data_IF_162057236925
#
_entry.id   IF_162057236925
#
_cell.length_a   1.000
_cell.length_b   1.000
_cell.length_c   1.000
_cell.angle_alpha   90.00
_cell.angle_beta   90.00
_cell.angle_gamma   90.00
#
_symmetry.space_group_name_H-M   'P 1'
#
loop_
_entity.id
_entity.type
_entity.pdbx_description
1 polymer ?
#
# COMPACT_ATOMS: atom_id res chain seq x y z
N UNK A 1 0.58 12.65 22.99
CA UNK A 1 0.88 10.78 23.24
C UNK A 1 1.22 10.57 21.96
N UNK A 2 2.64 9.50 22.21
CA UNK A 2 2.92 9.17 21.02
C UNK A 2 2.71 7.51 21.02
N UNK A 3 2.28 7.23 19.93
CA UNK A 3 1.58 5.38 19.77
C UNK A 3 3.28 4.42 19.74
N UNK A 4 4.05 5.18 19.70
CA UNK A 4 5.43 4.22 19.44
C UNK A 4 5.70 2.83 20.45
N UNK A 5 5.55 2.07 19.57
CA UNK A 5 5.80 0.69 20.71
C UNK A 5 4.12 0.05 21.52
N UNK A 6 3.59 0.78 21.27
CA UNK A 6 2.02 0.72 21.87
C UNK A 6 1.56 -0.10 21.44
N UNK A 7 1.02 -0.69 20.34
CA UNK A 7 0.41 -1.58 19.22
C UNK A 7 1.82 -2.27 18.70
N UNK A 8 0.91 -3.74 17.84
CA UNK A 8 1.77 -4.45 16.89
C UNK A 8 1.07 -5.49 16.28
N UNK A 9 1.76 -5.12 15.16
CA UNK A 9 0.98 -6.38 14.10
C UNK A 9 0.93 -7.80 14.46
N UNK A 10 0.33 -8.54 14.74
CA UNK A 10 0.63 -10.06 15.20
C UNK A 10 0.21 -10.75 14.44
N UNK A 11 -0.63 -10.36 13.51
CA UNK A 11 -0.94 -11.68 11.97
C UNK A 11 -0.76 -11.28 11.00
N UNK A 12 -0.89 -11.72 9.53
CA UNK A 12 -1.34 -11.46 8.75
C UNK A 12 -2.02 -12.76 7.55
N UNK A 13 -2.97 -11.97 6.97
CA UNK A 13 -3.42 -12.91 5.77
C UNK A 13 -3.97 -12.38 4.32
N UNK A 14 -2.62 -13.01 3.51
CA UNK A 14 -3.14 -12.65 2.32
C UNK A 14 -3.73 -13.91 1.45
N UNK A 15 -4.64 -14.04 0.48
CA UNK A 15 -5.05 -14.55 -0.83
C UNK A 15 -4.17 -14.82 -1.61
N UNK A 16 -4.29 -15.86 -2.60
CA UNK A 16 -3.47 -15.36 -3.95
C UNK A 16 -4.11 -14.96 -4.27
N UNK A 17 -3.36 -13.98 -5.25
CA UNK A 17 -3.87 -13.07 -6.16
C UNK A 17 -4.25 -13.52 -7.46
N UNK A 18 -5.84 -13.83 -7.98
CA UNK A 18 -5.97 -14.58 -9.16
C UNK A 18 -6.63 -12.75 -10.18
N UNK A 19 -7.07 -13.47 -11.26
CA UNK A 19 -8.01 -13.11 -12.38
C UNK A 19 -8.52 -13.67 -13.14
N UNK A 20 -9.59 -14.63 -12.00
CA UNK A 20 -10.93 -15.71 -12.21
C UNK A 20 -11.98 -15.10 -12.52
N UNK A 21 -12.63 -15.39 -13.39
CA UNK A 21 -13.93 -14.40 -13.79
C UNK A 21 -13.96 -13.35 -14.88
N UNK A 22 -12.49 -13.30 -15.40
CA UNK A 22 -12.07 -12.64 -16.87
C UNK A 22 -12.61 -13.13 -17.91
N UNK A 23 -12.77 -14.59 -17.95
CA UNK A 23 -13.21 -15.23 -18.87
C UNK A 23 -14.69 -15.56 -18.90
N UNK A 24 -15.30 -15.87 -20.12
CA UNK A 24 -16.67 -17.07 -19.91
C UNK A 24 -16.46 -18.57 -19.39
N UNK A 25 -16.84 -18.98 -18.31
CA UNK A 25 -16.71 -20.20 -17.89
C UNK A 25 -15.88 -20.06 -16.21
N UNK A 26 -14.93 -19.10 -16.26
CA UNK A 26 -14.48 -19.44 -15.02
C UNK A 26 -15.07 -19.21 -13.50
N UNK A 27 -14.21 -20.07 -12.78
CA UNK A 27 -15.21 -20.15 -11.79
C UNK A 27 -14.88 -18.72 -10.75
N UNK A 28 -15.66 -17.80 -10.40
CA UNK A 28 -16.00 -16.96 -9.46
C UNK A 28 -15.79 -16.77 -7.97
N UNK A 29 -14.72 -16.24 -7.77
CA UNK A 29 -15.11 -15.88 -5.79
C UNK A 29 -15.56 -14.58 -5.88
N UNK A 30 -16.47 -13.89 -4.76
CA UNK A 30 -17.14 -12.54 -4.54
C UNK A 30 -16.19 -12.06 -3.20
N UNK A 31 -15.88 -10.89 -3.29
CA UNK A 31 -15.19 -9.98 -2.48
C UNK A 31 -15.61 -10.44 -0.34
N UNK A 32 -17.02 -10.86 -0.36
CA UNK A 32 -16.67 -11.65 0.59
C UNK A 32 -16.51 -12.74 0.95
N UNK A 33 -16.14 -13.91 0.01
CA UNK A 33 -15.29 -15.26 -0.03
C UNK A 33 -13.86 -14.46 0.00
N UNK A 34 -13.29 -13.51 -0.78
CA UNK A 34 -12.17 -13.34 -0.33
C UNK A 34 -11.59 -12.41 1.47
N UNK A 35 -12.58 -11.45 1.54
CA UNK A 35 -12.85 -11.41 3.31
C UNK A 35 -12.42 -12.24 3.91
N UNK A 36 -13.53 -13.02 4.16
CA UNK A 36 -13.46 -14.61 5.25
C UNK A 36 -11.99 -15.46 5.09
N UNK A 37 -11.52 -15.61 3.44
CA UNK A 37 -10.53 -16.18 3.42
C UNK A 37 -9.25 -15.38 4.22
N UNK A 38 -8.83 -14.17 3.98
CA UNK A 38 -8.41 -13.41 4.72
C UNK A 38 -7.41 -13.64 6.04
N UNK A 39 -8.99 -12.93 6.80
CA UNK A 39 -9.54 -13.12 7.95
C UNK A 39 -8.59 -14.33 8.55
N UNK A 40 -9.34 -15.60 8.05
CA UNK A 40 -9.11 -16.77 8.28
C UNK A 40 -7.56 -17.13 8.46
N UNK A 41 -6.90 -16.81 7.70
CA UNK A 41 -5.12 -16.81 7.05
C UNK A 41 -4.77 -15.47 8.52
N UNK A 42 -5.29 -14.49 8.78
CA UNK A 42 -4.94 -13.59 9.75
C UNK A 42 -4.65 -13.98 11.09
N UNK A 43 -5.70 -15.33 11.53
CA UNK A 43 -6.31 -15.44 13.21
C UNK A 43 -5.26 -17.19 12.69
N UNK A 44 -5.09 -17.70 11.39
CA UNK A 44 -4.31 -18.34 12.04
C UNK A 44 -2.68 -18.56 11.57
N UNK A 45 -2.25 -16.85 11.48
CA UNK A 45 -0.72 -16.88 11.75
C UNK A 45 -0.83 -16.33 13.03
N UNK A 46 -1.34 -15.26 13.38
CA UNK A 46 -1.69 -14.83 14.98
C UNK A 46 -1.92 -15.83 15.59
N UNK A 47 -2.12 -17.36 15.40
CA UNK A 47 -2.67 -18.12 16.50
C UNK A 47 -3.87 -17.85 17.32
N UNK A 48 -5.06 -16.96 16.95
CA UNK A 48 -6.14 -16.29 17.37
C UNK A 48 -7.39 -16.84 16.88
N UNK A 49 -8.29 -16.94 17.39
CA UNK A 49 -10.20 -17.22 16.88
C UNK A 49 -10.63 -16.43 16.69
N UNK A 50 -12.24 -16.47 16.16
CA UNK A 50 -12.54 -15.67 15.87
C UNK A 50 -13.33 -14.77 16.87
N UNK A 51 -14.00 -15.60 18.06
CA UNK A 51 -13.26 -15.21 19.50
C UNK A 51 -12.97 -13.79 20.06
N UNK A 52 -11.94 -13.86 19.57
CA UNK A 52 -10.87 -13.00 20.33
C UNK A 52 -11.04 -11.56 19.79
N UNK A 53 -11.82 -11.70 18.04
CA UNK A 53 -12.19 -10.49 17.04
C UNK A 53 -13.69 -9.48 18.36
N UNK A 54 -14.72 -10.51 19.00
CA UNK A 54 -15.78 -9.74 19.43
C UNK A 54 -15.42 -8.67 20.25
N UNK A 55 -16.53 -7.66 20.14
CA UNK A 55 -15.79 -6.14 21.08
C UNK A 55 -14.27 -5.42 20.96
N UNK A 56 -14.25 -6.33 19.82
CA UNK A 56 -12.49 -5.64 19.43
C UNK A 56 -12.76 -4.74 17.78
N UNK A 57 -11.25 -4.43 17.80
CA UNK A 57 -11.41 -3.17 16.70
C UNK A 57 -11.53 -4.11 15.20
N UNK A 58 -12.22 -3.43 14.51
CA UNK A 58 -12.29 -3.71 12.87
C UNK A 58 -12.46 -2.80 12.00
N UNK A 59 -11.53 -2.43 11.24
CA UNK A 59 -10.95 -1.59 10.17
C UNK A 59 -11.31 -2.48 9.05
N UNK A 60 -12.08 -1.31 7.60
CA UNK A 60 -12.34 -2.00 7.07
C UNK A 60 -11.61 -0.77 5.51
N UNK A 61 -11.24 -1.10 4.71
CA UNK A 61 -10.77 -0.59 3.66
C UNK A 61 -12.03 -0.41 2.63
N UNK A 62 -11.49 0.70 2.12
CA UNK A 62 -13.29 0.88 1.24
C UNK A 62 -12.97 1.14 -0.46
N UNK A 63 -13.66 0.03 -0.79
CA UNK A 63 -13.59 -0.25 -2.49
C UNK A 63 -13.96 0.73 -3.10
N UNK A 64 -12.34 1.63 -4.25
CA UNK A 64 -12.94 2.66 -4.90
C UNK A 64 -14.35 2.63 -5.39
N UNK A 65 -14.54 1.11 -6.50
CA UNK A 65 -15.87 1.18 -7.38
C UNK A 65 -16.95 0.62 -6.42
N UNK A 66 -16.77 0.57 -4.90
CA UNK A 66 -18.44 0.84 -4.33
C UNK A 66 -18.07 1.58 -3.11
N UNK A 67 -18.38 2.77 -3.33
CA UNK A 67 -18.88 3.50 -2.35
C UNK A 67 -19.75 3.19 -1.23
N UNK A 68 -19.94 1.76 -1.48
CA UNK A 68 -21.49 1.76 0.25
C UNK A 68 -21.58 2.18 1.22
N UNK A 69 -22.67 2.69 1.39
CA UNK A 69 -22.75 4.02 2.93
C UNK A 69 -22.40 3.11 4.20
N UNK A 70 -22.19 1.92 3.77
CA UNK A 70 -22.29 0.62 5.46
C UNK A 70 -21.55 -0.75 5.23
N UNK A 71 -20.57 -0.28 4.13
CA UNK A 71 -19.94 -0.92 3.90
C UNK A 71 -19.46 -1.37 5.14
N UNK A 72 -18.38 -1.40 5.84
CA UNK A 72 -17.94 -2.14 7.23
C UNK A 72 -18.71 -2.51 7.48
N UNK A 73 -19.80 -1.91 7.80
CA UNK A 73 -21.19 -2.97 8.97
C UNK A 73 -21.09 -4.21 8.34
N UNK A 74 -21.42 -4.36 6.67
CA UNK A 74 -21.49 -5.42 6.11
C UNK A 74 -20.69 -6.08 5.84
N UNK A 75 -18.98 -5.59 5.91
CA UNK A 75 -18.51 -6.71 6.07
C UNK A 75 -18.08 -7.26 7.70
N UNK A 76 -18.50 -6.59 8.56
CA UNK A 76 -18.79 -7.11 10.20
C UNK A 76 -19.82 -8.27 10.11
N UNK A 77 -21.06 -8.25 9.40
CA UNK A 77 -22.01 -8.86 9.33
C UNK A 77 -21.48 -10.36 8.69
N UNK A 78 -20.66 -10.08 6.90
CA UNK A 78 -20.15 -11.49 6.77
C UNK A 78 -18.73 -12.61 7.17
N UNK A 79 -18.13 -11.54 7.92
CA UNK A 79 -17.17 -11.81 8.71
C UNK A 79 -17.92 -12.70 10.16
N UNK A 80 -18.93 -12.84 10.62
CA UNK A 80 -19.53 -13.04 11.37
C UNK A 80 -19.11 -12.43 12.97
N UNK A 81 -18.69 -11.19 13.32
CA UNK A 81 -18.21 -10.87 14.36
C UNK A 81 -18.76 -9.16 14.40
N UNK A 82 -19.07 -8.77 15.81
CA UNK A 82 -19.60 -8.37 16.83
C UNK A 82 -18.22 -7.04 17.05
N UNK A 83 -17.87 -6.19 16.43
CA UNK A 83 -17.07 -5.45 16.47
C UNK A 83 -17.34 -4.42 18.01
N UNK A 84 -16.69 -4.08 18.85
CA UNK A 84 -16.69 -2.53 20.07
C UNK A 84 -16.48 -1.79 19.23
N UNK A 85 -15.55 -1.19 18.18
CA UNK A 85 -15.18 -0.40 17.74
C UNK A 85 -14.62 -0.83 15.72
N UNK A 86 -15.73 0.30 15.12
CA UNK A 86 -16.13 -0.33 13.67
C UNK A 86 -15.21 1.61 13.00
N UNK A 87 -13.79 1.23 12.20
CA UNK A 87 -13.39 2.15 11.67
C UNK A 87 -13.39 2.21 10.21
N UNK A 88 -13.80 2.86 8.84
CA UNK A 88 -13.46 3.12 7.55
C UNK A 88 -12.16 3.62 7.26
N UNK A 89 -11.61 3.15 6.36
CA UNK A 89 -10.23 3.26 5.58
C UNK A 89 -10.48 4.27 4.59
N UNK A 90 -11.16 5.07 4.24
CA UNK A 90 -11.67 5.90 3.30
C UNK A 90 -10.91 6.69 2.46
N UNK A 91 -9.44 6.63 2.84
CA UNK A 91 -8.43 7.29 2.03
C UNK A 91 -7.84 6.52 1.12
N UNK A 92 -8.76 5.96 -0.30
CA UNK A 92 -8.15 5.39 -1.13
C UNK A 92 -6.66 3.97 -0.75
N UNK A 93 -6.08 3.87 -2.14
CA UNK A 93 -4.83 3.20 -1.28
C UNK A 93 -3.65 3.57 0.24
N UNK A 94 -3.97 4.97 0.64
CA UNK A 94 -3.29 5.26 2.06
C UNK A 94 -4.08 4.05 3.28
N UNK A 95 -5.58 3.59 2.87
CA UNK A 95 -6.41 3.44 3.96
C UNK A 95 -5.80 2.24 4.85
N UNK A 96 -4.93 1.29 4.42
CA UNK A 96 -4.52 -0.15 4.58
C UNK A 96 -3.54 0.94 5.87
N UNK A 97 -2.49 1.53 5.24
CA UNK A 97 -1.70 2.28 6.26
C UNK A 97 -2.13 3.71 7.41
N UNK A 98 -3.43 3.78 6.95
CA UNK A 98 -4.29 4.43 7.78
C UNK A 98 -4.92 4.11 8.96
N UNK A 99 -5.47 3.09 8.76
CA UNK A 99 -6.11 2.34 9.74
C UNK A 99 -4.83 1.84 11.23
N UNK A 100 -3.29 1.16 10.10
CA UNK A 100 -2.63 0.75 10.97
C UNK A 100 -2.27 1.86 11.92
N UNK A 101 -2.51 2.99 11.88
CA UNK A 101 -2.04 4.50 12.77
C UNK A 101 -3.15 4.87 13.00
N UNK A 102 -4.21 4.90 13.03
CA UNK A 102 -5.45 4.99 13.89
C UNK A 102 -5.87 4.06 15.08
N UNK A 103 -5.85 2.77 14.53
CA UNK A 103 -5.75 1.50 15.32
C UNK A 103 -5.11 1.47 16.60
N UNK A 104 -3.56 2.20 15.92
CA UNK A 104 -2.47 2.20 17.48
C UNK A 104 -3.01 2.64 18.10
N UNK A 105 -3.36 4.07 17.94
CA UNK A 105 -3.88 4.76 18.74
C UNK A 105 -5.10 4.57 19.54
N UNK A 106 -6.06 3.51 18.72
CA UNK A 106 -6.92 3.10 20.20
C UNK A 106 -6.46 2.60 20.69
N UNK A 107 -5.61 1.23 20.51
CA UNK A 107 -5.33 0.50 21.02
C UNK A 107 -4.56 1.23 22.29
N UNK A 108 -3.62 2.32 22.05
CA UNK A 108 -2.71 2.65 23.65
C UNK A 108 -4.13 3.36 24.12
N UNK A 109 -4.75 3.74 23.76
CA UNK A 109 -6.09 4.73 24.75
C UNK A 109 -7.00 3.19 25.69
N UNK A 110 -6.54 2.26 25.51
CA UNK A 110 -6.98 1.45 25.88
C UNK A 110 -8.66 1.04 25.22
N UNK A 111 -9.15 1.14 24.21
CA UNK A 111 -10.62 1.29 23.70
C UNK A 111 -10.64 -0.57 23.15
N UNK A 112 -10.02 -0.97 22.79
CA UNK A 112 -9.64 -2.33 22.28
C UNK A 112 -8.20 -2.67 22.39
N UNK A 113 -7.97 -3.77 22.53
CA UNK A 113 -6.73 -4.55 22.95
C UNK A 113 -6.25 -5.24 21.42
N UNK A 114 -7.17 -5.61 20.85
CA UNK A 114 -7.00 -6.37 19.44
C UNK A 114 -8.15 -5.86 18.31
N UNK A 115 -7.25 -5.20 16.96
CA UNK A 115 -8.38 -5.29 16.09
C UNK A 115 -7.43 -5.90 14.33
N UNK A 116 -8.67 -5.95 13.94
CA UNK A 116 -8.40 -6.54 12.85
C UNK A 116 -8.72 -5.54 11.87
N UNK A 117 -7.84 -5.14 10.70
CA UNK A 117 -7.56 -4.46 9.59
C UNK A 117 -7.68 -5.80 8.28
N UNK A 118 -8.78 -5.15 7.53
CA UNK A 118 -8.92 -6.04 6.33
C UNK A 118 -9.43 -5.40 5.00
N UNK A 119 -9.45 -5.76 3.71
CA UNK A 119 -10.09 -5.44 2.71
C UNK A 119 -10.23 -6.56 1.59
N UNK A 120 -10.90 -6.38 0.75
CA UNK A 120 -10.67 -7.16 -0.11
C UNK A 120 -11.69 -6.53 -1.44
N UNK A 121 -11.31 -7.17 -2.51
CA UNK A 121 -11.97 -7.06 -4.04
C UNK A 121 -12.00 -7.81 -5.09
N UNK A 122 -13.36 -8.02 -5.61
CA UNK A 122 -13.21 -9.33 -6.80
C UNK A 122 -13.56 -8.58 -8.25
N UNK A 123 -12.76 -7.68 -8.85
CA UNK A 123 -13.17 -6.38 -10.04
C UNK A 123 -12.99 -7.61 -11.25
N UNK A 124 -12.86 -8.27 -11.62
CA UNK A 124 -13.06 -9.70 -12.25
C UNK A 124 -14.17 -10.71 -12.48
N UNK A 125 -14.54 -10.61 -10.88
CA UNK A 125 -15.91 -11.70 -10.20
C UNK A 125 -16.97 -10.85 -10.26
N UNK A 126 -17.09 -9.88 -9.56
CA UNK A 126 -18.10 -8.74 -9.78
C UNK A 126 -18.27 -7.76 -10.25
N UNK A 127 -19.31 -7.72 -10.92
CA UNK A 127 -19.78 -6.63 -11.96
C UNK A 127 -19.58 -5.49 -11.25
N UNK A 128 -18.82 -4.61 -10.66
CA UNK A 128 -19.01 -2.85 -10.81
C UNK A 128 -19.60 -2.12 -11.97
N UNK A 129 -20.56 -1.50 -11.32
CA UNK A 129 -20.83 -0.45 -12.25
C UNK A 129 -20.06 0.42 -12.00
N UNK A 130 -19.52 1.46 -13.25
CA UNK A 130 -19.09 2.24 -13.33
C UNK A 130 -18.94 3.40 -11.85
N UNK A 131 -17.82 3.60 -11.25
CA UNK A 131 -17.95 4.23 -10.08
C UNK A 131 -18.09 5.65 -10.34
N UNK A 132 -19.03 5.98 -9.39
CA UNK A 132 -19.23 7.12 -9.19
C UNK A 132 -18.21 8.53 -9.51
N UNK A 133 -17.78 8.97 -10.85
CA UNK A 133 -17.02 10.15 -10.46
C UNK A 133 -17.20 11.20 -9.98
N UNK A 134 -16.53 11.93 -8.94
CA UNK A 134 -16.71 13.30 -8.46
C UNK A 134 -17.20 14.20 -9.54
N UNK A 135 -18.02 15.02 -8.84
CA UNK A 135 -18.55 16.16 -10.02
C UNK A 135 -17.54 16.91 -11.06
N UNK A 136 -16.46 17.15 -10.07
CA UNK A 136 -15.28 18.44 -11.03
C UNK A 136 -14.72 17.70 -12.31
N UNK A 137 -14.65 16.09 -11.50
CA UNK A 137 -14.08 14.90 -12.83
C UNK A 137 -14.70 14.76 -13.83
N UNK A 138 -16.04 14.66 -13.15
CA UNK A 138 -17.36 14.43 -14.53
C UNK A 138 -17.61 15.17 -15.13
N UNK A 139 -17.64 16.91 -14.48
CA UNK A 139 -18.05 18.26 -15.76
C UNK A 139 -16.62 18.95 -16.40
N UNK A 140 -15.72 18.53 -15.82
CA UNK A 140 -14.66 19.42 -16.07
C UNK A 140 -13.52 18.46 -16.47
N UNK A 141 -13.29 17.17 -16.43
CA UNK A 141 -11.96 16.40 -16.66
C UNK A 141 -12.64 15.58 -17.87
N UNK A 142 -13.83 14.77 -17.81
CA UNK A 142 -14.02 13.59 -19.09
C UNK A 142 -14.44 14.04 -20.18
N UNK A 143 -15.00 15.23 -20.40
CA UNK A 143 -14.91 15.83 -21.24
C UNK A 143 -13.98 16.04 -22.28
N UNK A 144 -13.08 16.44 -21.61
CA UNK A 144 -11.66 16.33 -22.50
C UNK A 144 -10.95 15.33 -22.54
N UNK A 145 -11.93 14.00 -22.42
CA UNK A 145 -11.29 12.75 -22.39
C UNK A 145 -10.07 12.16 -21.18
N UNK A 146 -10.08 12.83 -20.51
CA UNK A 146 -9.37 12.66 -19.38
C UNK A 146 -10.07 11.35 -18.46
N UNK A 147 -9.84 10.02 -18.36
CA UNK A 147 -10.81 9.20 -17.82
C UNK A 147 -9.49 8.48 -16.53
N UNK A 148 -9.99 8.24 -15.67
CA UNK A 148 -9.31 7.74 -14.37
C UNK A 148 -7.97 8.23 -14.15
N UNK A 149 -6.68 7.35 -13.10
CA UNK A 149 -5.68 7.93 -13.25
C UNK A 149 -4.58 8.14 -14.37
N UNK A 150 -4.35 6.77 -15.29
CA UNK A 150 -3.70 6.98 -16.39
C UNK A 150 -3.03 8.29 -16.28
N UNK A 151 -4.07 9.19 -17.31
CA UNK A 151 -4.02 10.48 -17.67
C UNK A 151 -2.81 11.63 -16.82
N UNK A 152 -3.22 11.49 -15.77
CA UNK A 152 -3.18 12.66 -14.50
C UNK A 152 -1.67 11.71 -14.81
N UNK A 153 -1.31 10.85 -14.26
CA UNK A 153 -0.22 10.00 -13.70
C UNK A 153 1.34 10.58 -15.04
N UNK A 154 0.32 10.24 -16.54
CA UNK A 154 1.29 10.61 -17.39
C UNK A 154 1.61 12.32 -17.43
N UNK A 155 0.63 13.00 -16.90
CA UNK A 155 1.39 14.57 -16.62
C UNK A 155 2.34 14.80 -15.56
N UNK A 156 1.92 13.85 -14.87
CA UNK A 156 2.78 14.14 -13.57
C UNK A 156 4.55 13.77 -14.15
N UNK A 157 4.66 12.61 -14.75
CA UNK A 157 5.63 12.08 -15.07
C UNK A 157 6.41 12.97 -16.64
N UNK A 158 5.29 13.18 -17.18
CA UNK A 158 5.97 13.81 -18.16
C UNK A 158 6.53 15.70 -17.43
N UNK A 159 5.82 16.03 -16.49
CA UNK A 159 6.06 17.24 -15.78
C UNK A 159 7.87 17.24 -15.15
N UNK A 160 7.89 15.52 -14.63
CA UNK A 160 9.37 15.40 -14.11
C UNK A 160 10.14 15.26 -14.94
N UNK A 161 10.04 14.62 -15.61
CA UNK A 161 11.00 14.43 -16.95
C UNK A 161 11.22 16.13 -17.69
N UNK A 162 10.31 16.80 -17.37
CA UNK A 162 10.64 18.08 -18.32
C UNK A 162 11.60 18.75 -17.19
N UNK A 163 11.15 18.86 -15.58
CA UNK A 163 11.90 19.69 -14.75
C UNK A 163 12.96 19.31 -14.44
N UNK A 164 13.49 17.81 -14.43
CA UNK A 164 14.33 17.37 -13.99
C UNK A 164 15.17 16.44 -14.61
N UNK A 165 14.53 16.12 -15.62
CA UNK A 165 15.24 15.34 -17.11
C UNK A 165 15.39 13.96 -16.84
N UNK A 166 14.40 13.25 -16.03
CA UNK A 166 14.04 11.76 -15.76
C UNK A 166 13.81 11.36 -16.97
N UNK A 167 14.41 10.15 -17.05
CA UNK A 167 14.48 9.39 -18.36
C UNK A 167 13.36 7.64 -18.21
N UNK A 168 13.29 7.16 -18.89
CA UNK A 168 12.56 6.27 -18.90
C UNK A 168 13.72 5.39 -18.66
N UNK A 169 14.93 4.85 -18.49
CA UNK A 169 15.81 4.22 -17.84
C UNK A 169 16.18 4.39 -16.29
N UNK A 170 15.42 5.85 -15.97
CA UNK A 170 15.85 6.02 -14.09
C UNK A 170 14.38 5.14 -14.18
N UNK A 171 13.38 5.27 -14.42
CA UNK A 171 12.44 4.76 -14.03
C UNK A 171 12.17 3.11 -14.04
N UNK A 172 12.94 2.68 -15.19
CA UNK A 172 13.38 1.08 -15.84
C UNK A 172 13.85 0.56 -14.46
N UNK A 173 15.01 1.08 -13.84
CA UNK A 173 15.63 0.26 -13.17
C UNK A 173 14.29 0.53 -11.56
N UNK A 174 13.29 0.92 -11.31
CA UNK A 174 12.56 1.03 -9.89
C UNK A 174 12.00 -0.78 -10.41
N UNK A 175 11.53 -0.39 -12.30
CA UNK A 175 10.61 -1.57 -12.54
C UNK A 175 10.89 -3.14 -12.42
N UNK A 176 12.33 -3.01 -13.62
CA UNK A 176 13.53 -4.24 -12.81
C UNK A 176 13.67 -4.54 -11.38
N UNK A 177 13.79 -3.75 -10.79
CA UNK A 177 13.91 -4.01 -9.29
C UNK A 177 12.84 -4.78 -8.78
N UNK A 178 11.72 -4.33 -8.40
CA UNK A 178 10.06 -4.36 -8.63
C UNK A 178 10.02 -6.45 -8.99
N UNK A 179 9.90 -6.32 -10.49
CA UNK A 179 10.26 -7.39 -10.76
C UNK A 179 10.89 -8.47 -10.79
N UNK A 180 11.97 -8.58 -10.45
CA UNK A 180 13.50 -9.02 -9.49
C UNK A 180 12.76 -9.84 -8.43
N UNK A 181 12.28 -8.91 -7.48
CA UNK A 181 11.71 -9.32 -6.00
C UNK A 181 10.48 -10.09 -6.48
N UNK A 182 9.51 -9.82 -6.97
CA UNK A 182 8.08 -11.04 -7.45
C UNK A 182 8.67 -11.94 -8.05
N UNK A 183 9.97 -12.24 -8.95
CA UNK A 183 10.25 -13.52 -9.25
C UNK A 183 10.68 -14.18 -8.44
N UNK A 184 11.29 -13.73 -6.94
CA UNK A 184 11.82 -14.50 -6.15
C UNK A 184 10.65 -14.88 -5.10
N UNK A 185 9.20 -14.06 -5.01
CA UNK A 185 7.96 -14.32 -4.49
C UNK A 185 6.91 -15.31 -5.21
N UNK A 186 7.01 -16.38 -4.69
CA UNK A 186 5.35 -17.36 -5.17
C UNK A 186 4.33 -17.22 -5.34
N UNK A 187 4.19 -15.60 -4.43
CA UNK A 187 2.42 -15.54 -4.47
C UNK A 187 2.43 -14.06 -5.50
N UNK A 188 3.86 -13.74 -6.44
CA UNK A 188 3.63 -12.29 -7.44
C UNK A 188 2.73 -13.20 -8.29
N UNK A 189 1.85 -12.66 -8.95
CA UNK A 189 0.96 -12.60 -10.11
C UNK A 189 1.96 -12.63 -12.01
N UNK A 190 2.77 -11.75 -11.58
CA UNK A 190 3.80 -11.19 -12.97
C UNK A 190 5.40 -11.53 -12.25
N UNK A 191 5.53 -12.89 -12.50
CA UNK A 191 7.06 -13.53 -12.23
C UNK A 191 8.20 -13.43 -12.72
N UNK A 192 7.97 -12.92 -14.33
CA UNK A 192 9.13 -13.80 -15.38
C UNK A 192 9.74 -12.14 -14.85
N UNK A 193 10.93 -12.51 -15.08
CA UNK A 193 12.17 -11.13 -15.56
C UNK A 193 11.76 -10.32 -16.36
N UNK A 194 12.29 -8.96 -16.33
CA UNK A 194 12.45 -7.99 -17.12
C UNK A 194 13.54 -7.28 -16.92
N UNK A 195 14.09 -6.72 -18.82
CA UNK A 195 15.06 -5.69 -18.93
C UNK A 195 14.20 -3.98 -18.56
N UNK A 196 15.92 -3.44 -18.57
CA UNK A 196 15.20 -1.78 -18.86
C UNK A 196 14.78 -2.05 -20.08
N UNK A 197 14.83 -2.44 -21.26
CA UNK A 197 14.89 -2.58 -22.46
C UNK A 197 13.26 -3.16 -22.56
N UNK A 198 12.87 -4.13 -21.81
CA UNK A 198 11.49 -4.59 -22.12
C UNK A 198 10.35 -3.66 -21.29
N UNK A 199 10.92 -2.82 -20.56
CA UNK A 199 9.80 -1.44 -19.87
C UNK A 199 9.99 -0.52 -21.08
N UNK A 200 11.31 -0.03 -21.73
CA UNK A 200 10.92 0.99 -22.95
C UNK A 200 10.11 0.43 -23.77
N UNK A 201 10.22 -0.76 -24.35
CA UNK A 201 9.87 -1.45 -25.31
C UNK A 201 7.85 -1.32 -24.81
N UNK A 202 7.43 -1.62 -23.85
CA UNK A 202 5.86 -2.24 -22.96
C UNK A 202 5.04 -0.87 -23.79
N UNK A 203 4.18 -1.20 -24.03
CA UNK A 203 2.82 -0.28 -25.15
C UNK A 203 2.80 1.03 -23.57
N UNK A 204 2.71 1.76 -25.06
CA UNK A 204 1.91 3.29 -24.32
C UNK A 204 0.52 2.94 -23.52
N UNK A 205 0.26 3.53 -22.32
CA UNK A 205 -1.19 3.40 -21.81
C UNK A 205 -1.46 5.43 -22.68
N UNK A 206 -0.65 5.87 -21.55
CA UNK A 206 -1.30 7.44 -21.50
C UNK A 206 0.08 8.27 -21.56
N UNK A 207 0.86 8.52 -22.89
CA UNK A 207 2.40 9.11 -23.09
C UNK A 207 2.75 9.63 -21.88
N UNK A 208 3.70 9.74 -21.00
CA UNK A 208 4.77 8.79 -21.12
C UNK A 208 4.71 7.19 -20.75
N UNK A 209 3.47 6.90 -19.52
CA UNK A 209 2.94 6.01 -19.13
C UNK A 209 3.14 4.69 -19.76
N UNK A 210 3.34 3.51 -19.12
CA UNK A 210 3.53 2.48 -20.03
C UNK A 210 2.90 1.57 -19.58
N UNK A 211 2.66 0.40 -19.99
CA UNK A 211 1.96 -0.96 -19.38
C UNK A 211 2.56 -1.55 -18.26
N UNK A 212 3.87 -1.42 -17.94
CA UNK A 212 4.66 -2.15 -17.22
C UNK A 212 5.29 -0.97 -16.14
N UNK A 213 4.69 0.29 -16.31
CA UNK A 213 4.34 1.25 -15.02
C UNK A 213 3.21 1.60 -14.25
N UNK A 214 2.13 0.56 -14.79
CA UNK A 214 0.91 0.60 -14.04
C UNK A 214 0.97 -1.02 -13.12
N UNK A 215 -0.16 -0.52 -12.16
CA UNK A 215 -0.59 -1.75 -11.24
C UNK A 215 -1.44 -2.46 -12.06
N UNK A 216 -1.27 -3.88 -11.79
CA UNK A 216 -2.23 -4.74 -12.35
C UNK A 216 -3.53 -5.34 -11.50
N UNK A 217 -5.17 -4.79 -12.04
CA UNK A 217 -5.85 -4.99 -10.96
C UNK A 217 -6.13 -6.34 -11.33
N UNK A 218 -6.63 -6.96 -10.06
CA UNK A 218 -6.66 -8.21 -9.78
C UNK A 218 -7.82 -8.55 -8.59
N UNK A 219 -8.31 -10.01 -8.79
CA UNK A 219 -8.91 -9.80 -7.35
C UNK A 219 -7.92 -10.41 -6.35
N UNK A 220 -8.88 -10.85 -5.02
CA UNK A 220 -7.49 -11.26 -3.59
C UNK A 220 -8.44 -10.42 -2.60
N UNK A 221 -8.09 -10.55 -1.16
CA UNK A 221 -8.34 -10.29 0.28
C UNK A 221 -7.03 -9.76 1.07
N UNK A 222 -6.69 -8.88 1.37
CA UNK A 222 -5.61 -8.96 2.38
C UNK A 222 -5.96 -8.65 3.75
N UNK A 223 -5.28 -8.90 4.69
CA UNK A 223 -5.70 -8.69 6.28
C UNK A 223 -4.65 -8.56 7.26
N UNK A 224 -4.35 -7.76 8.02
CA UNK A 224 -3.51 -7.87 9.09
C UNK A 224 -4.37 -7.81 10.45
N UNK A 225 -3.71 -8.64 11.68
CA UNK A 225 -4.39 -8.54 13.42
C UNK A 225 -3.40 -7.22 13.77
N UNK A 226 -3.90 -6.54 14.53
CA UNK A 226 -2.88 -5.95 15.50
C UNK A 226 -3.64 -6.09 16.60
N UNK A 227 -2.56 -6.21 17.77
CA UNK A 227 -2.66 -5.95 19.16
C UNK A 227 -1.89 -4.94 20.39
N UNK A 228 -2.34 -4.84 21.31
CA UNK A 228 -1.59 -4.53 22.77
C UNK A 228 -0.22 -5.32 22.81
N UNK A 229 0.90 -4.31 23.42
CA UNK A 229 1.97 -5.34 23.88
C UNK A 229 1.94 -6.43 25.10
N UNK A 230 0.96 -6.17 25.85
CA UNK A 230 0.17 -7.10 26.58
C UNK A 230 -0.47 -7.82 26.51
N UNK A 231 -0.94 -8.43 25.11
CA UNK A 231 -1.38 -9.48 24.02
C UNK A 231 -0.49 -10.31 23.55
N UNK A 232 0.84 -9.66 23.20
CA UNK A 232 1.35 -10.23 22.12
C UNK A 232 2.42 -11.02 22.89
N UNK A 233 2.69 -11.43 24.29
CA UNK A 233 3.56 -12.45 24.92
C UNK A 233 3.39 -13.72 24.55
N UNK A 234 2.48 -14.22 24.36
CA UNK A 234 1.85 -15.45 24.18
C UNK A 234 1.54 -16.28 22.73
N UNK A 235 1.70 -15.15 21.99
CA UNK A 235 1.70 -15.33 20.73
C UNK A 235 2.77 -16.02 19.55
N UNK A 236 1.86 -17.11 18.69
CA UNK A 236 3.15 -17.92 17.90
C UNK A 236 4.20 -17.48 17.23
N UNK A 237 3.84 -15.84 16.91
CA UNK A 237 4.68 -15.12 16.21
C UNK A 237 5.44 -13.86 16.35
N UNK A 238 6.58 -13.56 16.21
CA UNK A 238 6.84 -12.32 16.34
C UNK A 238 6.23 -11.34 16.42
N UNK A 239 5.54 -10.50 17.38
CA UNK A 239 5.06 -8.93 17.46
C UNK A 239 6.29 -8.17 16.77
N UNK A 240 5.35 -7.10 15.44
CA UNK A 240 6.46 -6.32 14.54
C UNK A 240 5.24 -4.90 15.04
N UNK A 241 6.51 -3.85 15.56
CA UNK A 241 5.74 -3.11 16.58
C UNK A 241 5.57 -1.32 15.59
N UNK A 242 4.55 -1.10 15.73
CA UNK A 242 4.61 0.55 15.23
C UNK A 242 5.58 1.20 15.90
N UNK A 243 6.34 1.69 15.60
CA UNK A 243 7.38 2.49 15.66
C UNK A 243 7.25 4.38 15.35
N UNK A 244 6.40 4.09 14.15
CA UNK A 244 5.84 5.49 13.95
C UNK A 244 4.92 6.05 12.95
N UNK A 245 4.30 6.84 12.64
CA UNK A 245 3.18 6.74 12.06
C UNK A 245 2.94 8.28 11.80
N UNK A 246 2.73 8.98 10.40
CA UNK A 246 2.30 10.13 10.05
C UNK A 246 1.37 10.08 8.97
N UNK A 247 0.46 10.62 8.92
CA UNK A 247 -0.49 10.44 8.17
C UNK A 247 -0.89 12.59 7.53
N UNK A 248 -1.23 12.60 5.71
CA UNK A 248 -1.22 14.07 5.19
C UNK A 248 -2.92 13.88 4.65
N UNK A 249 -3.36 14.26 4.08
CA UNK A 249 -5.01 14.55 3.54
C UNK A 249 -4.35 16.25 2.77
N UNK A 250 -5.12 16.19 1.09
CA UNK A 250 -4.72 17.25 0.50
C UNK A 250 -3.68 18.43 0.73
N UNK A 251 -2.55 18.27 0.88
CA UNK A 251 -1.33 19.45 1.64
C UNK A 251 -1.65 20.21 0.64
N UNK A 252 -2.02 20.53 -0.61
CA UNK A 252 -1.69 21.75 -1.31
C UNK A 252 -3.33 22.70 -1.63
N UNK A 253 -4.16 22.25 -0.57
CA UNK A 253 -5.18 23.32 -0.64
C UNK A 253 -5.17 24.63 -0.39
N UNK A 254 -5.70 25.24 -1.54
CA UNK A 254 -5.97 26.72 -1.10
C UNK A 254 -5.18 27.94 -2.35
N UNK A 255 -5.27 28.98 -2.53
CA UNK A 255 -4.72 30.01 -3.52
C UNK A 255 -3.16 29.47 -3.65
N UNK A 256 -2.39 29.10 -2.32
CA UNK A 256 -1.14 28.50 -2.49
C UNK A 256 -0.83 27.63 -3.08
N UNK A 257 -1.70 26.91 -3.58
CA UNK A 257 -1.73 25.15 -3.95
C UNK A 257 -1.52 24.81 -5.62
N UNK A 258 -0.72 26.01 -5.58
CA UNK A 258 -0.10 26.10 -7.49
C UNK A 258 1.51 25.61 -6.57
N UNK A 259 1.54 24.69 -5.59
CA UNK A 259 2.43 24.01 -5.51
C UNK A 259 3.15 23.00 -6.44
N UNK A 260 3.84 22.51 -6.09
CA UNK A 260 4.49 21.51 -7.49
C UNK A 260 3.83 20.31 -7.24
N UNK A 261 3.20 19.93 -8.48
CA UNK A 261 2.54 18.74 -8.62
C UNK A 261 3.40 17.40 -8.57
N UNK A 262 4.80 17.90 -7.78
CA UNK A 262 5.63 16.59 -8.25
C UNK A 262 5.85 16.55 -6.40
N UNK A 263 5.34 17.40 -5.78
CA UNK A 263 5.86 17.00 -3.99
C UNK A 263 4.36 16.37 -3.07
N UNK A 264 5.03 15.56 -2.64
CA UNK A 264 3.28 14.79 -1.72
C UNK A 264 3.75 14.96 -0.88
N UNK A 265 2.01 15.02 0.01
CA UNK A 265 2.08 14.92 1.85
C UNK A 265 3.21 13.45 2.19
N UNK A 266 3.72 12.48 1.69
CA UNK A 266 4.61 11.64 1.90
C UNK A 266 5.52 12.60 2.55
N UNK A 267 6.19 13.45 2.51
CA UNK A 267 7.45 14.30 2.51
C UNK A 267 6.91 14.31 3.97
N UNK A 268 5.65 15.35 4.40
CA UNK A 268 5.21 15.30 5.72
C UNK A 268 4.66 14.40 6.71
N UNK A 269 4.28 13.09 5.92
CA UNK A 269 3.84 12.09 6.70
C UNK A 269 4.95 11.32 7.42
N UNK A 270 6.36 11.30 6.12
CA UNK A 270 6.99 10.87 6.24
C UNK A 270 8.15 10.82 7.56
N UNK A 271 8.53 12.29 7.58
CA UNK A 271 8.93 13.32 8.63
C UNK A 271 8.35 12.70 9.80
N UNK A 272 6.90 12.93 10.05
CA UNK A 272 6.51 12.78 11.22
C UNK A 272 6.42 11.57 11.64
N UNK A 273 6.61 10.41 10.76
CA UNK A 273 6.58 8.79 11.30
C UNK A 273 7.78 8.38 11.79
N UNK A 274 9.05 9.28 11.16
CA UNK A 274 9.99 8.63 11.52
C UNK A 274 10.87 9.95 12.79
N UNK A 275 10.20 10.70 12.90
CA UNK A 275 10.53 11.18 14.15
C UNK A 275 10.17 10.35 15.47
N UNK A 276 8.67 10.43 14.91
CA UNK A 276 8.17 9.53 16.02
C UNK A 276 8.48 8.21 16.47
N UNK A 277 9.15 7.55 15.51
CA UNK A 277 9.77 6.42 15.59
C UNK A 277 11.54 6.79 16.13
N UNK A 278 11.70 8.22 16.37
CA UNK A 278 13.07 8.27 16.61
C UNK A 278 14.67 7.40 15.72
N UNK A 279 14.39 7.48 14.56
CA UNK A 279 15.00 6.85 13.36
C UNK A 279 15.54 7.75 12.44
N UNK A 280 16.54 7.28 11.47
CA UNK A 280 17.30 8.25 10.75
C UNK A 280 16.76 7.34 9.18
N UNK A 281 17.29 7.92 8.04
CA UNK A 281 17.25 7.22 6.64
C UNK A 281 18.54 5.87 6.68
N UNK A 282 19.55 6.33 7.48
CA UNK A 282 20.65 5.14 7.43
C UNK A 282 20.00 4.03 8.72
N UNK A 283 19.11 3.88 8.92
CA UNK A 283 18.77 2.84 10.30
C UNK A 283 17.38 2.28 9.04
N UNK A 284 16.89 2.89 8.57
CA UNK A 284 15.89 2.32 7.39
C UNK A 284 16.36 1.11 6.63
N UNK A 285 16.06 -0.47 6.77
CA UNK A 285 16.62 -1.95 6.20
C UNK A 285 15.83 -1.24 4.84
N UNK A 286 14.39 -1.26 4.75
CA UNK A 286 14.05 -1.46 3.21
C UNK A 286 12.57 -0.50 3.52
N UNK A 287 12.27 0.11 2.48
CA UNK A 287 11.22 0.60 1.90
C UNK A 287 10.26 -0.41 1.14
N UNK A 288 8.72 -0.54 1.48
CA UNK A 288 7.79 -1.05 1.05
C UNK A 288 6.23 0.40 0.40
N UNK A 289 6.79 1.08 -0.56
CA UNK A 289 6.25 2.06 -1.29
C UNK A 289 4.93 1.54 -1.82
N UNK A 290 3.95 2.45 -1.59
CA UNK A 290 2.76 2.25 -2.65
C UNK A 290 3.05 2.42 -4.08
N UNK A 291 2.61 1.49 -4.72
CA UNK A 291 3.05 1.57 -6.68
C UNK A 291 1.80 1.25 -7.37
N UNK A 292 0.78 2.37 -7.16
CA UNK A 292 0.13 2.45 -8.67
C UNK A 292 0.52 2.82 -9.49
N UNK A 293 1.54 3.03 -9.65
CA UNK A 293 2.61 3.65 -10.67
C UNK A 293 3.85 3.66 -10.58
N UNK A 294 5.30 3.54 -10.97
CA UNK A 294 6.44 3.54 -11.22
C UNK A 294 6.99 5.01 -10.63
N UNK A 295 6.50 6.11 -11.45
CA UNK A 295 6.59 7.05 -10.99
C UNK A 295 6.29 7.93 -9.72
N UNK A 296 5.55 7.19 -9.01
CA UNK A 296 4.58 7.44 -7.83
C UNK A 296 5.60 6.93 -6.65
N UNK A 297 6.54 6.03 -6.92
CA UNK A 297 7.68 5.09 -6.09
C UNK A 297 8.90 5.94 -6.28
N UNK A 298 9.19 6.64 -7.60
CA UNK A 298 10.28 7.69 -7.81
C UNK A 298 9.96 8.60 -6.96
N UNK A 299 9.12 9.06 -6.93
CA UNK A 299 8.51 10.87 -6.19
C UNK A 299 8.34 10.09 -4.46
N UNK A 300 8.05 9.57 -4.58
CA UNK A 300 8.31 8.92 -2.76
C UNK A 300 9.75 8.82 -2.39
N UNK A 301 10.32 8.46 -3.30
CA UNK A 301 12.23 8.03 -2.52
C UNK A 301 12.65 9.45 -1.98
N UNK A 302 12.09 10.64 -2.96
CA UNK A 302 12.57 11.68 -3.22
C UNK A 302 11.72 12.36 -2.16
N UNK A 303 10.77 12.29 -2.22
CA UNK A 303 9.84 13.08 -1.19
C UNK A 303 10.00 12.59 0.47
N UNK A 304 10.33 11.49 0.70
CA UNK A 304 11.01 10.94 1.94
C UNK A 304 12.31 11.20 2.46
N UNK A 305 12.86 11.91 1.44
CA UNK A 305 14.33 12.65 1.89
C UNK A 305 15.69 11.81 1.77
N UNK A 306 14.84 10.56 1.00
CA UNK A 306 16.26 9.57 0.15
C UNK A 306 17.30 10.08 -0.56
N UNK A 307 16.89 10.85 -1.54
CA UNK A 307 17.51 11.90 -2.30
C UNK A 307 17.35 13.33 -2.36
N UNK A 308 17.94 13.84 -2.89
CA UNK A 308 17.23 15.48 -3.49
C UNK A 308 16.57 15.58 -4.41
N UNK A 309 15.08 16.03 -4.49
CA UNK A 309 14.62 16.04 -5.91
C UNK A 309 15.81 16.10 -7.14
N UNK A 310 15.02 15.71 -7.81
CA UNK A 310 15.61 15.61 -9.09
C UNK A 310 17.04 15.03 -9.26
N UNK A 311 17.54 14.44 -7.99
CA UNK A 311 18.61 13.45 -8.34
C UNK A 311 18.73 12.22 -9.04
N UNK A 312 19.51 12.86 -10.32
CA UNK A 312 19.12 11.52 -10.96
C UNK A 312 20.40 10.45 -10.97
N UNK A 313 21.25 10.91 -10.38
CA UNK A 313 22.35 10.49 -10.36
C UNK A 313 22.09 9.40 -8.89
N UNK A 314 21.56 9.64 -8.43
CA UNK A 314 20.93 8.52 -7.32
C UNK A 314 20.59 7.40 -7.58
N UNK A 315 19.76 7.40 -8.73
CA UNK A 315 18.73 6.60 -9.82
C UNK A 315 19.59 5.84 -10.39
N UNK A 316 21.02 6.58 -10.99
CA UNK A 316 21.91 5.64 -11.53
C UNK A 316 22.75 4.69 -10.56
N UNK A 317 23.05 4.78 -9.20
CA UNK A 317 23.88 4.23 -8.61
C UNK A 317 23.23 3.71 -7.61
N UNK A 318 22.28 3.79 -7.31
CA UNK A 318 21.29 2.80 -6.30
C UNK A 318 20.89 1.61 -6.63
N UNK A 319 21.28 0.12 -5.98
CA UNK A 319 20.65 -0.70 -6.75
C UNK A 319 19.67 -0.78 -5.47
N UNK A 320 18.38 -0.65 -5.84
CA UNK A 320 17.16 -0.83 -5.54
C UNK A 320 16.65 -2.55 -4.91
N UNK A 321 17.64 -3.59 -5.72
CA UNK A 321 17.08 -4.77 -4.92
C UNK A 321 17.60 -5.15 -3.38
N UNK A 322 17.24 -6.53 -3.06
CA UNK A 322 17.24 -6.58 -1.88
C UNK A 322 19.10 -7.25 -1.16
N UNK A 323 19.80 -6.92 -2.36
CA UNK A 323 21.37 -6.94 -2.44
C UNK A 323 21.82 -5.79 -2.25
N UNK A 324 21.06 -4.90 -2.93
CA UNK A 324 21.43 -3.50 -2.65
C UNK A 324 21.37 -2.51 -0.96
N UNK A 325 21.87 -1.38 -2.12
CA UNK A 325 21.71 0.21 -0.40
C UNK A 325 20.72 0.23 -0.47
N UNK A 326 19.35 0.23 -0.67
CA UNK A 326 17.85 0.61 -0.69
C UNK A 326 17.48 -0.33 -1.13
N UNK A 327 16.89 -1.66 -0.37
CA UNK A 327 15.50 -2.23 -1.12
C UNK A 327 14.74 -1.92 -1.13
N UNK A 328 13.89 -1.57 -2.13
CA UNK A 328 11.96 -1.32 -2.08
C UNK A 328 11.33 -2.52 -3.17
N UNK A 329 10.26 -2.60 -2.09
CA UNK A 329 9.44 -2.99 -2.50
C UNK A 329 9.46 -4.82 -3.01
N UNK A 330 9.99 -5.30 -1.33
CA UNK A 330 10.81 -6.51 -1.52
C UNK A 330 9.92 -8.20 -1.66
N UNK A 331 8.67 -7.53 -1.73
CA UNK A 331 7.36 -8.51 -1.86
C UNK A 331 7.24 -8.78 -3.64
N UNK A 332 8.00 -7.35 -4.78
CA UNK A 332 7.53 -7.21 -5.87
C UNK A 332 6.13 -5.87 -5.94
N UNK A 333 5.40 -5.36 -5.25
CA UNK A 333 4.77 -4.64 -5.15
C UNK A 333 3.34 -4.84 -5.35
N UNK A 334 2.42 -3.96 -5.66
CA UNK A 334 0.80 -4.30 -6.52
C UNK A 334 1.27 -4.36 -7.75
N UNK A 335 2.39 -3.70 -8.64
CA UNK A 335 2.45 -3.71 -10.18
C UNK A 335 2.54 -5.06 -10.57
N UNK A 336 3.29 -6.12 -9.46
CA UNK A 336 3.93 -7.51 -10.11
C UNK A 336 2.67 -8.27 -9.32
N UNK A 337 2.54 -8.33 -7.98
CA UNK A 337 1.24 -9.03 -7.27
C UNK A 337 -0.27 -8.94 -7.61
N UNK A 338 -0.14 -7.80 -8.33
CA UNK A 338 -1.99 -7.68 -8.14
C UNK A 338 -2.47 -6.84 -6.88
N UNK A 339 -3.72 -5.73 -7.50
CA UNK A 339 -4.26 -4.47 -6.98
C UNK A 339 -5.54 -5.31 -6.65
N UNK A 340 -6.18 -6.18 -5.86
CA UNK A 340 -7.80 -5.73 -5.21
C UNK A 340 -8.35 -4.58 -4.83
N UNK A 341 -8.07 -3.32 -5.39
CA UNK A 341 -8.40 -2.32 -5.08
C UNK A 341 -7.80 -1.42 -4.19
N UNK A 342 -8.45 -0.93 -3.22
CA UNK A 342 -8.00 -0.24 -1.82
C UNK A 342 -7.59 -1.34 -1.12
N UNK A 343 -7.98 -2.46 -1.42
CA UNK A 343 -6.93 -3.75 -0.21
C UNK A 343 -5.81 -3.61 -1.05
N UNK A 344 -4.95 -3.33 -1.59
CA UNK A 344 -3.74 -3.47 -2.53
C UNK A 344 -2.76 -3.07 -1.57
N UNK A 345 -2.65 -1.96 -0.99
CA UNK A 345 -2.02 -1.04 -0.04
C UNK A 345 -1.70 -2.08 1.23
N UNK A 346 -2.30 -3.31 1.29
CA UNK A 346 -2.44 -3.62 2.26
C UNK A 346 -0.89 -4.65 2.32
N UNK A 347 -0.66 -4.77 1.01
CA UNK A 347 0.41 -5.96 0.73
C UNK A 347 1.76 -5.30 0.72
N UNK A 348 2.06 -4.29 1.37
CA UNK A 348 2.88 -3.58 1.72
C UNK A 348 3.15 -3.64 2.81
N UNK A 349 2.13 -3.46 3.57
CA UNK A 349 2.29 -4.01 4.99
C UNK A 349 2.64 -5.19 5.63
N UNK A 350 2.26 -6.02 4.55
CA UNK A 350 2.53 -7.83 4.70
C UNK A 350 3.59 -7.97 4.64
N UNK A 351 3.89 -6.85 3.36
CA UNK A 351 5.54 -8.03 3.19
C UNK A 351 6.25 -7.63 4.16
N UNK A 352 6.68 -6.08 4.35
CA UNK A 352 7.08 -5.79 5.39
C UNK A 352 6.86 -6.64 6.61
N UNK A 353 5.96 -7.06 7.52
CA UNK A 353 5.86 -8.17 8.16
C UNK A 353 7.04 -9.32 8.24
N UNK A 354 6.59 -9.62 7.18
CA UNK A 354 7.25 -11.02 6.72
C UNK A 354 8.82 -10.28 6.73
N UNK A 355 9.51 -9.23 6.13
CA UNK A 355 10.65 -9.29 6.57
C UNK A 355 11.17 -8.88 8.02
N UNK A 356 10.39 -8.23 8.38
CA UNK A 356 10.51 -8.09 10.01
C UNK A 356 10.82 -9.28 11.16
N UNK A 357 10.15 -10.14 10.27
CA UNK A 357 9.70 -11.63 11.08
C UNK A 357 11.17 -12.53 10.53
N UNK A 358 11.47 -11.89 9.88
CA UNK A 358 12.80 -13.46 8.59
C UNK A 358 12.28 -14.13 7.90
N UNK A 359 10.96 -14.08 7.42
CA UNK A 359 9.82 -14.88 6.78
C UNK A 359 10.05 -14.44 4.91
N UNK A 360 10.91 -13.79 4.80
CA UNK A 360 11.29 -13.57 3.23
C UNK A 360 11.64 -14.43 2.30
N UNK A 361 12.00 -15.35 2.59
CA UNK A 361 12.85 -16.69 2.45
C UNK A 361 13.51 -15.75 1.26
N UNK A 362 13.57 -16.46 -0.02
CA UNK A 362 14.77 -15.94 -0.95
C UNK A 362 14.56 -14.33 -1.24
N UNK A 363 14.05 -13.83 -0.51
CA UNK A 363 13.58 -12.27 -1.01
C UNK A 363 14.22 -11.44 0.43
N UNK A 364 14.39 -12.16 1.48
CA UNK A 364 14.93 -11.98 2.62
C UNK A 364 15.91 -10.95 2.75
N UNK A 365 15.78 -9.23 3.23
CA UNK A 365 16.93 -8.70 3.64
C UNK A 365 17.11 -8.84 4.27
N UNK A 366 18.62 -8.96 4.43
CA UNK A 366 19.61 -9.59 5.59
C UNK A 366 19.89 -8.42 6.72
N UNK A 367 19.31 -8.88 7.98
CA UNK A 367 19.55 -8.30 8.93
C UNK A 367 18.29 -7.27 9.04
N UNK A 368 17.30 -6.91 8.34
CA UNK A 368 16.14 -5.98 8.75
C UNK A 368 15.82 -6.20 9.85
N UNK A 369 15.45 -4.60 10.19
CA UNK A 369 14.80 -4.15 11.65
C UNK A 369 14.08 -3.60 11.78
N UNK A 370 14.23 -2.53 10.37
CA UNK A 370 13.42 -1.27 10.55
C UNK A 370 12.65 -0.79 9.28
N UNK A 371 11.57 -1.30 8.83
CA UNK A 371 10.43 -1.20 7.37
C UNK A 371 10.12 0.22 7.32
N UNK A 372 10.32 1.08 6.33
CA UNK A 372 9.06 2.00 5.91
C UNK A 372 8.39 1.95 4.95
N UNK A 373 6.97 2.22 5.80
CA UNK A 373 5.67 1.80 4.55
C UNK A 373 5.00 2.63 4.71
N UNK A 374 4.53 2.92 3.14
CA UNK A 374 3.55 4.21 2.63
C UNK A 374 2.29 3.54 1.82
N UNK A 375 1.44 3.92 2.11
CA UNK A 375 0.24 4.05 1.33
C UNK A 375 -0.33 5.90 1.11
N UNK A 376 -0.70 5.26 -0.59
CA UNK A 376 -1.30 6.81 -1.09
C UNK A 376 -2.55 6.60 -1.70
N UNK A 377 -3.66 7.80 -1.53
CA UNK A 377 -4.70 7.61 -2.05
C UNK A 377 -4.49 8.57 -3.65
N UNK A 378 -4.37 7.68 -4.67
CA UNK A 378 -4.40 7.98 -5.92
C UNK A 378 -5.71 8.93 -6.56
N UNK A 379 -5.97 10.34 -5.38
CA UNK A 379 -7.61 10.94 -5.87
C UNK A 379 -6.83 12.53 -6.56
N UNK A 380 -7.57 12.40 -7.91
CA UNK A 380 -7.18 13.47 -8.35
C UNK A 380 -7.82 14.89 -8.10
N UNK A 381 -7.56 14.96 -7.02
CA UNK A 381 -7.90 16.29 -6.90
C UNK A 381 -6.75 17.55 -7.63
N UNK A 382 -6.99 17.42 -8.46
CA UNK A 382 -5.86 18.85 -9.07
C UNK A 382 -4.79 18.82 -9.34
N UNK A 383 -4.20 18.87 -8.17
CA UNK A 383 -2.91 19.06 -8.11
C UNK A 383 -1.53 17.71 -7.10
N UNK A 384 -2.41 16.99 -6.73
CA UNK A 384 -1.78 16.56 -5.76
C UNK A 384 -1.93 15.30 -5.52
N UNK A 385 -1.35 14.34 -4.98
CA UNK A 385 -1.83 12.61 -5.03
C UNK A 385 -2.43 13.04 -3.68
N UNK A 386 -3.71 12.90 -3.92
CA UNK A 386 -4.92 13.68 -2.32
C UNK A 386 -4.37 13.21 -0.75
N UNK A 387 -4.17 12.16 -0.41
CA UNK A 387 -3.76 11.29 0.76
C UNK A 387 -2.81 10.50 0.83
N UNK A 388 -1.97 10.26 2.14
CA UNK A 388 -0.83 9.64 1.97
C UNK A 388 -0.44 9.65 3.66
N UNK A 389 -0.38 8.22 3.89
CA UNK A 389 0.36 7.26 5.09
C UNK A 389 1.25 7.05 4.86
N UNK A 390 2.12 7.24 6.27
CA UNK A 390 3.08 6.78 6.19
C UNK A 390 3.48 5.92 7.75
N UNK A 391 4.25 5.03 7.82
CA UNK A 391 4.21 3.54 8.90
C UNK A 391 5.78 3.68 9.27
N UNK A 392 6.35 3.68 10.36
CA UNK A 392 7.64 2.79 10.53
C UNK A 392 7.55 1.24 11.53
N UNK A 393 7.80 0.37 10.61
CA UNK A 393 7.78 -1.09 11.88
C UNK A 393 8.68 -1.50 11.96
N UNK A 394 9.01 -1.93 13.32
CA UNK A 394 10.38 -2.60 13.83
C UNK A 394 9.83 -3.86 14.34
N UNK A 395 10.56 -4.98 14.54
CA UNK A 395 10.63 -5.89 15.06
C UNK A 395 11.24 -5.92 16.98
N UNK A 396 11.49 -4.73 17.09
CA UNK A 396 11.38 -4.39 18.96
C UNK A 396 10.10 -3.01 18.55
N UNK A 397 9.98 -2.76 20.10
CA UNK A 397 9.29 -1.81 20.50
C UNK A 397 10.22 -0.33 20.61
#
# INVERSE_FOLDING_TARGET
MSIRGKAAIVGIGETPTDRLGSKPGEPRKSSAQYLAWAMRLALEDAGLTLKDLNGQGLGVTIPTAYPQPFWPEEVAEILGITPGLLLAGSTGGAGAVSLLGQMSATINSGLIDVALCIGAAAPFSEHFGGGIQPGDMRDFEIPFGTMGPNSKIAMVMRRHMHQYGTTLDHLGRIAVAGRYHASLNPSAYLRKPITIQDYKDSRLVADPVRLLDCVLPANGGKAYIMASPERTRNLRKPPIFVRGFGERSNPSYGPRAASDALIMGVADAGRVAMEMAGVKHGDISFLELYDDYIIVVYLQIEDLGFCAKGDLGFFERTDFTINGGLPIQTGGGMINCGQPSTAGGTIHVIEAVRQLRGEGDQRQVAGAKIGLVTGLGVLPYGKNLGCCAVAVLASDA
#
